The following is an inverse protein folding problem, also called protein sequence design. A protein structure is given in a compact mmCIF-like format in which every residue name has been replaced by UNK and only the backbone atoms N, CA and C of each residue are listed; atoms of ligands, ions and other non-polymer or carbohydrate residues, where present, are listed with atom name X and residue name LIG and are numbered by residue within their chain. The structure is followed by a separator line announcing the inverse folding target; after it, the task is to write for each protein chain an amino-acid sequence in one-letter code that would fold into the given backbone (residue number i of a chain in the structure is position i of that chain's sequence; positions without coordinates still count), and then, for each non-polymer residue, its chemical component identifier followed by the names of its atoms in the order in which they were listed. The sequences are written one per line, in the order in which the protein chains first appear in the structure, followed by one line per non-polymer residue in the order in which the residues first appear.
data_IF_431299969320
#
_entry.id   IF_431299969320
#
_cell.length_a   1.000
_cell.length_b   1.000
_cell.length_c   1.000
_cell.angle_alpha   90.00
_cell.angle_beta   90.00
_cell.angle_gamma   90.00
#
_symmetry.space_group_name_H-M   'P 1'
#
loop_
_entity.id
_entity.type
_entity.pdbx_description
1 polymer ?
#
# COMPACT_ATOMS: atom_id res chain seq x y z
N UNK A 1 -1.46 1.50 10.08
CA UNK A 1 -1.54 1.79 8.12
C UNK A 1 -2.68 1.09 7.61
N UNK A 2 -2.91 1.29 6.36
CA UNK A 2 -4.05 -0.17 5.98
C UNK A 2 -5.62 0.57 6.35
N UNK A 3 -6.55 0.30 5.56
CA UNK A 3 -8.03 0.20 5.61
C UNK A 3 -8.22 -1.39 4.83
N UNK A 4 -9.19 -1.64 5.08
CA UNK A 4 -9.90 -2.93 4.89
C UNK A 4 -9.43 -4.23 4.69
N UNK A 5 -9.39 -5.08 3.80
CA UNK A 5 -8.55 -5.83 3.21
C UNK A 5 -6.65 -6.36 3.79
N UNK A 6 -6.49 -4.86 3.69
CA UNK A 6 -5.27 -4.57 3.89
C UNK A 6 -4.96 -4.41 5.94
N UNK A 7 -5.89 -3.93 6.34
CA UNK A 7 -5.78 -3.51 7.77
C UNK A 7 -6.12 -4.86 8.49
N UNK A 8 -7.03 -6.12 7.74
CA UNK A 8 -7.06 -7.54 8.64
C UNK A 8 -5.58 -8.03 8.07
N UNK A 9 -4.92 -8.19 7.17
CA UNK A 9 -3.77 -9.07 6.96
C UNK A 9 -2.44 -7.74 8.35
N UNK A 10 -2.80 -6.85 7.95
CA UNK A 10 -1.64 -6.07 9.11
C UNK A 10 -2.08 -6.92 10.81
N UNK A 11 -3.24 -6.86 11.00
CA UNK A 11 -3.47 -7.21 12.10
C UNK A 11 -3.02 -8.58 12.26
N UNK A 12 -3.46 -9.62 11.20
CA UNK A 12 -2.58 -11.02 11.35
C UNK A 12 -1.12 -11.20 11.67
N UNK A 13 -0.72 -10.43 10.77
CA UNK A 13 0.32 -9.84 11.43
C UNK A 13 1.19 -9.76 12.84
N UNK A 14 0.46 -8.61 13.23
CA UNK A 14 0.92 -7.77 14.48
C UNK A 14 0.89 -9.27 15.47
N UNK A 15 -0.27 -9.79 15.19
CA UNK A 15 -0.69 -10.88 16.41
C UNK A 15 0.12 -12.42 15.96
N UNK A 16 0.71 -12.49 14.90
CA UNK A 16 1.56 -13.23 14.57
C UNK A 16 2.76 -13.39 15.37
N UNK A 17 3.59 -14.22 14.91
CA UNK A 17 5.32 -14.30 15.53
C UNK A 17 5.94 -12.84 14.90
N UNK A 18 5.86 -12.60 13.79
CA UNK A 18 6.61 -10.99 13.50
C UNK A 18 5.81 -9.79 14.21
N UNK A 19 4.94 -10.13 15.06
CA UNK A 19 4.28 -9.07 16.14
C UNK A 19 4.58 -8.40 16.76
N UNK A 20 4.49 -7.15 17.34
CA UNK A 20 4.79 -6.64 18.67
C UNK A 20 3.22 -7.05 19.64
N UNK A 21 2.21 -7.59 18.88
CA UNK A 21 0.85 -7.73 20.17
C UNK A 21 0.49 -9.21 20.67
N UNK A 22 1.72 -10.07 20.12
CA UNK A 22 1.66 -11.43 20.46
C UNK A 22 1.68 -11.74 22.19
N UNK A 23 2.13 -11.02 23.04
CA UNK A 23 2.15 -10.98 24.12
C UNK A 23 1.14 -9.98 25.19
N UNK A 24 0.36 -9.29 24.19
CA UNK A 24 -0.17 -8.31 25.04
C UNK A 24 -1.45 -8.46 25.69
N UNK A 25 -1.27 -9.12 27.30
CA UNK A 25 -2.91 -9.41 27.53
C UNK A 25 -4.40 -8.68 27.43
N UNK A 26 -5.10 -9.42 27.31
CA UNK A 26 -6.55 -9.02 27.06
C UNK A 26 -6.71 -8.05 28.43
N UNK A 27 -7.24 -6.64 28.48
CA UNK A 27 -7.53 -5.80 29.57
C UNK A 27 -9.12 -5.97 29.47
N UNK A 28 -9.44 -7.00 30.61
CA UNK A 28 -10.53 -7.27 31.26
C UNK A 28 -11.72 -6.28 31.44
N UNK A 29 -12.40 -5.92 30.98
CA UNK A 29 -13.57 -4.65 31.15
C UNK A 29 -15.10 -5.28 30.66
N UNK A 30 -15.59 -5.63 31.78
CA UNK A 30 -16.82 -6.58 31.81
C UNK A 30 -18.33 -5.86 30.57
N UNK A 31 -19.01 -6.31 30.46
CA UNK A 31 -20.17 -5.80 29.68
C UNK A 31 -19.82 -5.49 28.24
N UNK A 32 -20.76 -6.06 27.35
CA UNK A 32 -20.79 -5.49 25.90
C UNK A 32 -19.79 -6.22 25.01
N UNK A 33 -18.55 -6.36 25.68
CA UNK A 33 -16.85 -6.15 25.06
C UNK A 33 -17.05 -7.83 25.00
N UNK A 34 -17.87 -8.67 25.59
CA UNK A 34 -17.49 -10.42 25.31
C UNK A 34 -17.54 -10.83 23.76
N UNK A 35 -18.18 -10.54 22.88
CA UNK A 35 -18.37 -10.59 21.56
C UNK A 35 -16.93 -10.06 20.80
N UNK A 36 -16.52 -9.22 21.16
CA UNK A 36 -15.30 -8.50 20.90
C UNK A 36 -13.82 -9.00 21.16
N UNK A 37 -13.88 -9.61 22.48
CA UNK A 37 -13.07 -10.27 23.36
C UNK A 37 -12.79 -11.44 22.31
N UNK A 38 -13.91 -12.11 22.40
CA UNK A 38 -14.01 -13.87 21.49
C UNK A 38 -13.51 -13.41 19.79
N UNK A 39 -13.97 -12.30 19.12
CA UNK A 39 -12.86 -11.85 18.08
C UNK A 39 -11.78 -11.67 17.86
N UNK A 40 -11.31 -11.01 19.01
CA UNK A 40 -9.93 -10.83 19.57
C UNK A 40 -9.05 -12.24 19.63
N UNK A 41 -9.49 -13.51 20.21
CA UNK A 41 -8.99 -14.29 20.34
C UNK A 41 -9.17 -15.49 19.20
N UNK A 42 -10.19 -15.63 18.40
CA UNK A 42 -10.04 -16.01 17.44
C UNK A 42 -8.95 -15.93 16.08
N UNK A 43 -9.12 -14.21 16.28
CA UNK A 43 -7.83 -13.43 15.40
C UNK A 43 -6.70 -14.06 16.10
N UNK A 44 -6.24 -13.85 17.23
CA UNK A 44 -5.22 -14.60 17.96
C UNK A 44 -4.72 -16.08 17.36
N UNK A 45 -5.64 -16.96 17.58
CA UNK A 45 -5.23 -18.13 17.38
C UNK A 45 -5.04 -18.28 15.98
N UNK A 46 -5.98 -17.57 14.61
CA UNK A 46 -5.72 -17.09 13.12
C UNK A 46 -4.03 -16.81 13.10
N UNK A 47 -3.74 -15.88 13.41
CA UNK A 47 -2.51 -14.89 13.98
C UNK A 47 -1.12 -15.83 14.10
N UNK A 48 -1.77 -17.00 15.21
CA UNK A 48 -0.44 -17.85 15.24
C UNK A 48 -0.15 -19.04 14.43
N UNK A 49 -0.67 -19.36 13.29
CA UNK A 49 -0.49 -19.52 12.33
C UNK A 49 0.30 -19.36 11.01
N UNK A 50 0.14 -17.83 11.32
CA UNK A 50 1.30 -17.25 10.34
C UNK A 50 2.51 -17.32 10.27
N UNK A 51 3.47 -17.99 9.35
CA UNK A 51 4.43 -18.23 9.12
C UNK A 51 5.12 -17.21 8.36
N UNK A 52 4.78 -16.48 7.35
CA UNK A 52 5.24 -15.77 6.80
C UNK A 52 3.98 -14.17 6.12
N UNK A 53 4.87 -13.40 5.94
CA UNK A 53 3.61 -12.21 4.90
C UNK A 53 4.24 -11.52 4.13
N UNK A 54 3.83 -11.24 2.90
CA UNK A 54 4.21 -10.24 1.57
C UNK A 54 3.55 -9.04 1.46
N UNK A 55 3.61 -7.82 1.35
CA UNK A 55 2.83 -6.96 1.14
C UNK A 55 3.11 -6.84 -0.26
N UNK A 56 2.62 -6.50 -1.41
CA UNK A 56 2.96 -5.82 -2.67
C UNK A 56 3.02 -4.24 -2.65
N UNK A 57 3.74 -3.65 -3.48
CA UNK A 57 3.24 -2.34 -3.70
C UNK A 57 3.66 -1.14 -4.75
N UNK A 58 2.65 -1.14 -5.05
CA UNK A 58 3.31 -0.50 -6.65
C UNK A 58 4.24 0.54 -6.91
N UNK A 59 4.67 1.12 -5.75
CA UNK A 59 5.23 2.26 -5.65
C UNK A 59 6.64 1.91 -4.51
N UNK A 60 6.27 0.61 -4.55
CA UNK A 60 8.01 -0.18 -4.42
C UNK A 60 8.19 -1.93 -5.19
N UNK A 61 8.78 -1.42 -6.06
CA UNK A 61 8.83 -2.75 -7.28
C UNK A 61 9.30 -4.12 -6.81
N UNK A 62 10.51 -3.61 -6.21
CA UNK A 62 10.76 -4.89 -4.87
C UNK A 62 9.82 -5.70 -4.16
N UNK A 63 9.00 -5.33 -3.87
CA UNK A 63 7.77 -5.86 -3.32
C UNK A 63 6.66 -6.82 -4.30
N UNK A 64 6.96 -5.98 -5.63
CA UNK A 64 6.31 -6.87 -6.82
C UNK A 64 7.01 -7.53 -7.50
N UNK A 65 8.76 -7.99 -7.53
CA UNK A 65 9.20 -9.14 -8.09
C UNK A 65 9.07 -10.23 -7.68
N UNK A 66 9.06 -11.38 -8.57
CA UNK A 66 9.17 -12.82 -8.11
C UNK A 66 10.52 -12.88 -7.25
N UNK A 67 11.49 -13.04 -7.62
CA UNK A 67 12.90 -13.14 -7.09
C UNK A 67 12.77 -13.14 -5.50
N UNK A 68 12.46 -11.45 -5.36
CA UNK A 68 12.61 -11.25 -3.56
C UNK A 68 11.51 -11.72 -2.93
N UNK A 69 10.66 -11.93 -3.56
CA UNK A 69 9.55 -12.44 -2.98
C UNK A 69 9.66 -13.57 -2.64
N UNK A 70 10.50 -14.82 -3.33
CA UNK A 70 10.72 -16.09 -3.41
C UNK A 70 11.65 -15.97 -1.50
N UNK A 71 12.64 -14.73 -2.06
CA UNK A 71 14.25 -14.58 -0.71
C UNK A 71 13.51 -14.41 0.23
N UNK A 72 12.49 -13.29 0.56
CA UNK A 72 12.15 -12.63 1.23
C UNK A 72 11.22 -13.53 2.47
N UNK A 73 10.70 -14.61 1.44
CA UNK A 73 9.20 -15.98 2.08
C UNK A 73 10.60 -16.85 2.51
N UNK A 74 11.62 -17.20 1.72
CA UNK A 74 12.38 -18.12 2.34
C UNK A 74 12.70 -17.36 4.16
N UNK A 75 13.33 -16.46 4.07
CA UNK A 75 14.28 -15.68 5.09
C UNK A 75 12.84 -15.83 6.05
N UNK A 76 11.61 -15.46 5.79
CA UNK A 76 10.69 -15.29 6.91
C UNK A 76 10.36 -16.57 7.64
N UNK A 77 10.03 -17.65 7.07
CA UNK A 77 10.24 -19.08 7.08
C UNK A 77 11.15 -19.31 7.82
N UNK A 78 12.47 -19.23 7.97
CA UNK A 78 13.24 -19.48 8.37
C UNK A 78 13.55 -18.89 10.16
N UNK A 79 12.70 -17.72 10.53
CA UNK A 79 12.24 -16.96 11.45
C UNK A 79 11.37 -17.25 11.82
N UNK A 80 10.24 -18.26 11.43
CA UNK A 80 9.08 -18.80 12.10
C UNK A 80 8.88 -19.42 13.10
N UNK A 81 8.84 -19.79 14.29
CA UNK A 81 9.33 -20.35 15.46
C UNK A 81 8.52 -21.98 15.43
N UNK A 82 7.44 -22.40 14.48
CA UNK A 82 7.01 -23.85 14.24
C UNK A 82 7.55 -24.08 13.11
N UNK A 83 8.76 -23.68 12.42
CA UNK A 83 9.51 -24.07 11.52
C UNK A 83 11.05 -24.10 11.85
N UNK A 84 11.29 -23.56 13.00
CA UNK A 84 12.98 -23.56 13.53
C UNK A 84 13.97 -24.80 12.97
N UNK A 85 13.37 -26.09 12.37
CA UNK A 85 13.60 -27.35 11.75
C UNK A 85 14.37 -26.86 10.51
N UNK A 86 13.58 -26.26 9.50
CA UNK A 86 13.59 -25.24 8.42
C UNK A 86 14.82 -24.30 8.60
N UNK A 87 15.15 -23.34 9.05
CA UNK A 87 15.74 -22.62 9.74
C UNK A 87 17.21 -23.64 9.92
N UNK A 88 17.29 -25.10 10.70
CA UNK A 88 18.33 -25.99 10.87
C UNK A 88 18.87 -26.38 9.81
N UNK A 89 17.97 -26.52 9.25
CA UNK A 89 18.67 -27.24 7.70
C UNK A 89 19.10 -26.15 6.57
N UNK A 90 18.16 -25.06 6.75
CA UNK A 90 18.93 -23.93 5.72
C UNK A 90 20.54 -23.04 6.06
N UNK A 91 20.49 -23.56 7.33
CA UNK A 91 22.41 -22.76 7.88
C UNK A 91 22.99 -24.47 7.62
N UNK A 92 22.62 -25.36 7.71
CA UNK A 92 23.21 -26.40 7.53
C UNK A 92 23.69 -26.81 6.16
N UNK A 93 22.45 -25.86 5.35
CA UNK A 93 23.17 -26.89 4.05
C UNK A 93 23.35 -26.06 2.79
N UNK A 94 24.15 -25.51 2.37
CA UNK A 94 25.56 -24.61 1.80
C UNK A 94 24.52 -24.70 0.50
N UNK A 95 24.02 -25.96 -0.07
CA UNK A 95 23.27 -26.31 -1.57
C UNK A 95 22.40 -25.28 -1.62
N UNK A 96 21.50 -25.70 -0.01
CA UNK A 96 19.97 -24.76 -0.32
C UNK A 96 20.34 -23.39 0.14
N UNK A 97 21.01 -22.99 0.49
CA UNK A 97 21.71 -21.09 0.55
C UNK A 97 21.90 -20.76 -1.19
N UNK A 98 22.64 -21.80 -1.66
CA UNK A 98 22.77 -21.02 -2.96
C UNK A 98 21.32 -21.31 -4.19
N UNK A 99 20.72 -22.00 -4.00
CA UNK A 99 19.56 -22.33 -4.63
C UNK A 99 18.28 -20.71 -4.34
N UNK A 100 18.62 -20.61 -3.06
CA UNK A 100 17.74 -19.62 -2.85
C UNK A 100 18.72 -18.19 -2.92
N UNK A 101 19.66 -18.05 -2.85
CA UNK A 101 20.22 -16.79 -3.62
C UNK A 101 19.36 -15.88 -4.94
N UNK A 102 19.51 -14.76 -4.25
CA UNK A 102 18.58 -13.62 -5.26
C UNK A 102 19.18 -13.65 -6.86
N UNK A 103 20.43 -14.44 -6.72
CA UNK A 103 21.25 -14.40 -8.51
C UNK A 103 20.18 -15.77 -8.96
N UNK A 104 19.79 -17.21 -8.19
CA UNK A 104 19.27 -18.23 -8.88
C UNK A 104 17.34 -17.88 -8.46
N UNK A 105 17.50 -16.96 -7.96
CA UNK A 105 15.54 -16.62 -7.73
C UNK A 105 15.05 -15.67 -8.92
N UNK A 106 16.09 -14.92 -9.64
CA UNK A 106 16.09 -14.34 -10.97
C UNK A 106 16.35 -15.09 -12.46
N UNK A 107 17.45 -16.36 -11.86
CA UNK A 107 17.61 -17.19 -13.02
C UNK A 107 16.40 -18.71 -13.05
N UNK A 108 16.03 -18.56 -11.81
CA UNK A 108 15.23 -19.83 -12.47
C UNK A 108 14.39 -20.11 -10.87
N UNK A 109 12.82 -18.64 -10.43
CA UNK A 109 12.24 -19.10 -9.56
C UNK A 109 11.09 -19.73 -9.32
N UNK A 110 10.93 -20.77 -10.20
CA UNK A 110 10.43 -22.07 -10.18
C UNK A 110 11.31 -22.97 -9.00
N UNK A 111 12.12 -23.30 -9.78
CA UNK A 111 13.47 -24.38 -8.95
C UNK A 111 13.42 -23.63 -7.38
N UNK A 112 14.03 -22.33 -7.35
CA UNK A 112 14.20 -21.52 -6.06
C UNK A 112 13.06 -22.03 -5.34
N UNK A 113 11.84 -21.85 -5.94
CA UNK A 113 10.77 -21.93 -4.70
C UNK A 113 10.04 -23.29 -4.48
N UNK A 114 10.15 -24.34 -5.45
CA UNK A 114 10.05 -25.78 -4.67
C UNK A 114 11.21 -26.50 -4.35
N UNK A 115 12.93 -26.35 -4.83
CA UNK A 115 13.74 -27.52 -4.44
C UNK A 115 14.21 -26.08 -2.86
N UNK A 116 13.87 -24.84 -2.68
CA UNK A 116 14.59 -24.55 -1.68
C UNK A 116 13.86 -23.72 -0.60
N UNK A 117 12.03 -24.28 -0.66
CA UNK A 117 11.07 -23.98 -0.40
C UNK A 117 10.22 -25.30 0.41
N UNK A 118 9.26 -25.00 -0.82
CA UNK A 118 8.37 -26.48 -0.66
C UNK A 118 8.86 -27.56 -0.55
N UNK A 119 9.56 -28.02 -1.09
CA UNK A 119 10.61 -29.83 -0.92
C UNK A 119 10.83 -30.02 0.33
N UNK A 120 12.01 -29.04 0.95
CA UNK A 120 12.70 -29.28 2.09
C UNK A 120 11.42 -29.33 3.43
N UNK A 121 10.38 -28.21 3.55
CA UNK A 121 8.80 -28.07 4.25
C UNK A 121 8.40 -29.07 4.49
N UNK A 122 8.49 -29.75 3.33
CA UNK A 122 7.66 -31.07 2.91
C UNK A 122 8.19 -32.26 3.63
N UNK A 123 9.88 -32.86 3.28
CA UNK A 123 10.39 -33.31 3.88
C UNK A 123 10.56 -33.34 5.17
N UNK A 124 10.71 -32.05 5.74
CA UNK A 124 11.01 -31.81 7.23
C UNK A 124 9.46 -32.10 7.77
N UNK A 125 8.15 -31.83 7.34
CA UNK A 125 7.34 -32.46 8.34
C UNK A 125 6.81 -33.75 7.96
N UNK A 126 7.55 -34.79 6.66
CA UNK A 126 7.24 -35.97 6.52
C UNK A 126 7.91 -36.74 7.56
N UNK A 127 9.54 -36.55 8.06
CA UNK A 127 9.91 -36.85 9.07
C UNK A 127 9.50 -36.54 10.96
N UNK A 128 8.43 -35.53 10.98
CA UNK A 128 8.21 -35.39 12.01
C UNK A 128 8.79 -34.02 12.64
N UNK A 129 9.98 -33.15 12.18
CA UNK A 129 10.36 -32.21 12.34
C UNK A 129 10.00 -31.28 12.92
N UNK A 130 8.65 -31.17 11.61
CA UNK A 130 7.62 -30.21 11.78
C UNK A 130 6.09 -30.18 12.46
N UNK A 131 5.96 -29.54 13.56
CA UNK A 131 5.09 -30.13 14.44
C UNK A 131 3.37 -29.85 13.47
N UNK A 132 2.47 -30.80 13.79
CA UNK A 132 1.57 -31.72 12.96
C UNK A 132 0.54 -30.31 12.84
N UNK A 133 1.07 -28.92 13.00
CA UNK A 133 -0.53 -27.85 12.80
C UNK A 133 -0.09 -27.07 11.34
N UNK A 134 -1.57 -26.51 10.78
CA UNK A 134 -1.24 -25.94 9.78
C UNK A 134 -0.63 -24.24 9.15
N UNK A 135 0.35 -24.19 8.23
CA UNK A 135 0.84 -22.50 8.51
C UNK A 135 0.35 -21.88 7.11
N UNK A 136 0.13 -20.68 7.40
CA UNK A 136 -0.27 -19.47 6.92
C UNK A 136 0.82 -18.46 5.98
N UNK A 137 0.75 -18.09 5.15
CA UNK A 137 1.37 -17.15 4.48
C UNK A 137 0.53 -16.12 4.22
N UNK A 138 0.57 -14.98 4.50
CA UNK A 138 -0.08 -13.87 4.03
C UNK A 138 0.13 -13.18 2.95
N UNK A 139 -0.50 -12.96 2.05
CA UNK A 139 0.21 -11.92 0.54
C UNK A 139 -0.61 -10.67 0.31
N UNK A 140 -0.76 -9.04 0.74
CA UNK A 140 -1.74 -8.36 0.25
C UNK A 140 -1.19 -8.08 -0.60
N UNK A 141 -2.63 -6.94 -1.53
CA UNK A 141 -2.21 -6.88 -3.07
C UNK A 141 -1.96 -7.15 -4.07
N UNK A 142 -2.38 -8.68 -4.35
CA UNK A 142 -1.79 -9.06 -5.39
C UNK A 142 -1.72 -8.12 -6.74
N UNK A 143 -2.65 -7.47 -6.67
CA UNK A 143 -2.92 -6.68 -8.33
C UNK A 143 -1.76 -5.50 -8.26
N UNK A 144 -1.94 -5.28 -6.96
CA UNK A 144 -0.15 -4.10 -7.37
C UNK A 144 1.13 -4.65 -7.88
N UNK A 145 0.92 -5.63 -7.98
CA UNK A 145 2.41 -6.46 -8.92
C UNK A 145 1.65 -6.55 -10.24
N UNK A 146 0.45 -5.50 -10.62
CA UNK A 146 0.36 -6.07 -12.06
C UNK A 146 0.60 -4.56 -12.52
N UNK A 147 1.07 -3.60 -11.71
CA UNK A 147 1.72 -2.53 -12.44
C UNK A 147 3.22 -2.67 -12.45
N UNK A 148 3.74 -3.77 -12.67
CA UNK A 148 5.31 -4.11 -12.12
C UNK A 148 5.25 -4.89 -13.47
N UNK A 149 3.97 -5.35 -14.16
CA UNK A 149 4.01 -6.53 -15.05
C UNK A 149 5.19 -6.88 -16.47
N UNK A 150 6.07 -7.24 -16.65
CA UNK A 150 7.22 -7.37 -17.13
C UNK A 150 6.57 -8.11 -18.64
N UNK A 151 7.40 -7.58 -19.58
CA UNK A 151 6.40 -7.83 -21.34
C UNK A 151 6.76 -9.30 -22.05
N UNK A 152 7.34 -9.80 -20.85
CA UNK A 152 7.91 -11.23 -20.90
C UNK A 152 8.30 -11.89 -19.56
N UNK A 153 7.32 -13.11 -19.11
CA UNK A 153 7.28 -13.60 -17.52
C UNK A 153 5.93 -13.19 -16.76
N UNK A 154 5.78 -13.97 -15.58
CA UNK A 154 4.86 -14.08 -14.85
C UNK A 154 4.95 -12.50 -13.60
N UNK A 155 3.68 -12.45 -13.67
CA UNK A 155 3.63 -11.97 -12.15
C UNK A 155 3.40 -12.74 -11.00
N UNK A 156 3.37 -11.93 -9.40
CA UNK A 156 3.29 -12.60 -8.62
C UNK A 156 1.78 -13.75 -8.42
N UNK A 157 0.81 -13.13 -9.23
CA UNK A 157 0.03 -13.66 -8.95
C UNK A 157 -0.40 -14.94 -10.28
N UNK A 158 0.04 -15.02 -11.45
CA UNK A 158 0.16 -16.11 -12.16
C UNK A 158 1.15 -16.99 -11.74
N UNK A 159 2.50 -16.26 -11.50
CA UNK A 159 3.54 -17.30 -10.35
C UNK A 159 2.66 -18.30 -9.73
N UNK A 160 1.49 -17.74 -8.72
CA UNK A 160 1.50 -18.44 -7.84
C UNK A 160 0.57 -19.41 -7.92
N UNK A 161 -0.08 -19.43 -9.52
CA UNK A 161 -1.08 -20.07 -10.10
C UNK A 161 -0.39 -21.47 -10.67
N UNK A 162 1.04 -21.38 -11.03
CA UNK A 162 1.75 -22.35 -11.40
C UNK A 162 2.10 -23.29 -9.94
N UNK A 163 2.42 -22.41 -9.52
CA UNK A 163 2.97 -23.01 -7.92
C UNK A 163 1.83 -23.07 -7.08
N UNK A 164 1.12 -23.44 -7.22
CA UNK A 164 -0.10 -23.93 -6.59
C UNK A 164 -0.30 -25.36 -5.94
N UNK A 165 0.26 -26.10 -7.41
CA UNK A 165 0.37 -27.81 -6.97
C UNK A 165 1.30 -28.45 -6.05
N UNK A 166 2.01 -27.51 -6.06
CA UNK A 166 3.07 -27.99 -5.76
C UNK A 166 3.45 -27.71 -3.95
N UNK A 167 2.53 -26.89 -3.33
CA UNK A 167 2.02 -26.36 -2.15
C UNK A 167 1.32 -27.81 -1.35
N UNK A 168 2.20 -28.03 -0.23
CA UNK A 168 2.22 -28.95 0.78
C UNK A 168 0.52 -28.66 1.63
N UNK A 169 -0.38 -29.74 1.48
CA UNK A 169 -2.01 -29.29 2.17
C UNK A 169 -1.78 -28.75 3.28
N UNK A 170 -0.70 -28.51 4.55
CA UNK A 170 -0.72 -27.57 5.53
C UNK A 170 -0.02 -26.22 5.34
N UNK A 171 0.03 -26.11 4.15
CA UNK A 171 0.55 -24.65 3.91
C UNK A 171 -0.15 -24.16 3.05
N UNK A 172 -0.92 -23.15 3.92
CA UNK A 172 -2.23 -22.70 2.64
C UNK A 172 -1.05 -21.06 3.03
N UNK A 173 -2.04 -20.37 1.18
CA UNK A 173 -1.98 -19.21 1.06
C UNK A 173 -3.34 -17.93 1.56
N UNK A 174 -2.98 -17.01 2.08
CA UNK A 174 -4.43 -16.35 2.06
C UNK A 174 -3.69 -14.95 1.42
N UNK A 175 -4.66 -15.10 0.46
CA UNK A 175 -3.69 -13.51 -0.51
C UNK A 175 -5.35 -12.27 -1.06
N UNK A 176 -5.00 -11.21 -0.97
CA UNK A 176 -5.57 -10.36 -0.90
C UNK A 176 -5.60 -9.27 -2.62
N UNK A 177 -7.05 -9.25 -2.74
CA UNK A 177 -7.15 -8.44 -4.17
C UNK A 177 -7.90 -7.16 -4.39
N UNK A 178 -7.80 -6.15 -4.78
CA UNK A 178 -9.17 -5.03 -5.58
C UNK A 178 -9.74 -6.07 -5.98
N UNK A 179 -11.24 -5.63 -6.46
CA UNK A 179 -11.95 -6.33 -6.39
C UNK A 179 -12.07 -5.78 -8.40
N UNK A 180 -12.10 -4.95 -8.97
CA UNK A 180 -11.58 -4.09 -10.09
C UNK A 180 -10.47 -4.98 -10.90
N UNK A 181 -9.50 -5.55 -10.41
CA UNK A 181 -8.70 -6.04 -10.83
C UNK A 181 -8.76 -7.90 -10.92
N UNK A 182 -10.24 -8.28 -10.33
CA UNK A 182 -10.38 -9.98 -10.01
C UNK A 182 -9.73 -10.36 -11.46
N UNK A 183 -9.68 -10.31 -12.50
CA UNK A 183 -9.06 -10.82 -13.86
C UNK A 183 -8.05 -11.58 -14.07
N UNK A 184 -7.25 -10.54 -13.32
CA UNK A 184 -5.10 -11.24 -12.84
C UNK A 184 -5.21 -12.45 -12.32
N UNK A 185 -6.70 -13.11 -11.42
CA UNK A 185 -6.49 -13.64 -10.56
C UNK A 185 -7.38 -14.86 -10.97
N UNK A 186 -7.91 -15.25 -12.46
CA UNK A 186 -8.64 -15.88 -12.69
C UNK A 186 -8.56 -17.70 -12.74
N UNK A 187 -7.46 -17.62 -13.13
CA UNK A 187 -6.32 -18.96 -13.14
C UNK A 187 -5.76 -19.26 -11.75
N UNK A 188 -6.08 -18.82 -10.64
CA UNK A 188 -5.43 -19.05 -8.85
C UNK A 188 -7.03 -19.90 -9.02
N UNK A 189 -7.10 -21.23 -8.56
CA UNK A 189 -8.11 -22.16 -8.07
C UNK A 189 -8.27 -22.05 -6.21
N UNK A 190 -8.27 -20.38 -6.33
CA UNK A 190 -8.52 -20.73 -4.88
C UNK A 190 -10.10 -20.03 -4.04
N UNK A 191 -9.99 -20.61 -3.24
CA UNK A 191 -11.66 -20.30 -2.27
C UNK A 191 -11.45 -18.44 -2.18
N UNK A 192 -12.53 -18.08 -3.08
CA UNK A 192 -12.39 -16.63 -2.71
C UNK A 192 -13.69 -16.05 -1.95
N UNK A 193 -13.36 -14.91 -1.48
CA UNK A 193 -14.07 -14.61 -0.44
C UNK A 193 -14.57 -12.70 -0.86
N UNK A 194 -15.92 -12.35 -0.75
CA UNK A 194 -15.86 -11.21 -1.08
C UNK A 194 -16.06 -10.41 0.02
N UNK A 195 -15.51 -9.19 0.30
CA UNK A 195 -16.03 -8.08 1.54
C UNK A 195 -16.65 -7.45 0.75
N UNK A 196 -16.87 -7.23 -0.64
CA UNK A 196 -17.39 -5.70 -1.46
C UNK A 196 -18.59 -5.73 -1.46
N UNK A 197 -19.22 -6.87 -1.50
CA UNK A 197 -20.89 -7.20 -1.33
C UNK A 197 -21.96 -6.37 -0.77
N UNK A 198 -21.69 -5.10 -0.74
CA UNK A 198 -22.09 -3.89 0.09
C UNK A 198 -23.98 -4.00 0.47
N UNK A 199 -24.36 -4.27 -0.65
CA UNK A 199 -26.01 -4.10 -0.13
C UNK A 199 -26.37 -5.21 0.17
N UNK A 200 -26.37 -6.43 -0.12
CA UNK A 200 -26.55 -7.72 0.67
C UNK A 200 -25.18 -8.47 2.06
N UNK A 201 -24.83 -7.16 2.46
CA UNK A 201 -23.84 -7.89 3.83
C UNK A 201 -23.89 -7.01 4.93
N UNK A 202 -25.15 -7.81 5.23
CA UNK A 202 -25.71 -6.64 6.81
C UNK A 202 -23.95 -6.67 7.92
N UNK A 203 -23.59 -7.53 8.11
CA UNK A 203 -22.36 -7.73 8.87
C UNK A 203 -21.42 -6.53 8.90
N UNK A 204 -20.84 -6.35 7.62
CA UNK A 204 -20.11 -4.76 7.30
C UNK A 204 -20.72 -3.80 7.19
N UNK A 205 -22.31 -3.82 6.74
CA UNK A 205 -22.79 -2.56 7.11
C UNK A 205 -22.98 -2.42 8.49
N UNK A 206 -23.15 -3.26 9.67
CA UNK A 206 -23.50 -3.27 11.09
C UNK A 206 -21.54 -2.75 11.74
N UNK A 207 -20.33 -3.47 10.71
CA UNK A 207 -19.33 -3.26 11.16
C UNK A 207 -18.64 -1.18 10.79
N UNK A 208 -19.54 -1.05 9.80
CA UNK A 208 -18.68 0.60 9.53
C UNK A 208 -19.41 1.41 10.14
N UNK A 209 -21.15 1.01 10.85
CA UNK A 209 -21.73 1.66 11.75
C UNK A 209 -21.18 1.90 13.16
N UNK A 210 -20.80 0.82 13.50
CA UNK A 210 -20.23 0.90 14.79
C UNK A 210 -18.71 1.18 14.87
N UNK A 211 -18.09 1.36 13.95
CA UNK A 211 -16.92 2.42 13.31
C UNK A 211 -17.51 3.70 13.59
N UNK A 212 -17.97 4.56 12.89
CA UNK A 212 -18.37 5.51 12.65
C UNK A 212 -19.31 6.01 14.12
N UNK A 213 -19.99 5.57 14.62
CA UNK A 213 -20.56 5.13 15.80
C UNK A 213 -19.26 5.54 16.92
N UNK A 214 -18.61 5.00 17.06
CA UNK A 214 -17.53 5.12 18.13
C UNK A 214 -16.16 5.94 17.84
N UNK A 215 -16.20 6.69 16.09
CA UNK A 215 -15.43 7.71 16.23
C UNK A 215 -16.35 8.85 16.60
N UNK A 216 -17.88 9.02 16.22
CA UNK A 216 -18.90 10.57 16.61
C UNK A 216 -18.58 10.26 18.37
N UNK A 217 -19.00 8.90 19.04
CA UNK A 217 -18.61 8.98 20.49
C UNK A 217 -17.16 9.55 21.12
N UNK A 218 -16.35 8.84 20.57
CA UNK A 218 -14.61 9.58 20.98
C UNK A 218 -14.30 10.81 20.52
N UNK A 219 -14.89 11.69 19.76
CA UNK A 219 -14.68 12.65 19.28
C UNK A 219 -15.65 14.26 19.21
N UNK A 220 -15.25 14.70 20.44
CA UNK A 220 -16.07 15.99 21.19
C UNK A 220 -16.24 17.45 19.57
N UNK A 221 -14.90 17.00 18.73
CA UNK A 221 -15.12 18.01 17.42
C UNK A 221 -16.16 17.48 16.61
N UNK A 222 -16.19 16.51 16.40
CA UNK A 222 -17.47 15.61 15.69
C UNK A 222 -18.69 15.88 16.09
N UNK A 223 -18.96 16.05 17.13
CA UNK A 223 -20.39 16.23 17.82
C UNK A 223 -20.97 16.96 17.59
N UNK A 224 -19.83 18.17 18.23
CA UNK A 224 -20.38 19.88 18.25
C UNK A 224 -20.52 20.20 16.35
N UNK A 225 -19.68 19.63 15.54
CA UNK A 225 -19.76 19.77 13.85
C UNK A 225 -21.14 19.16 13.29
N UNK A 226 -21.68 18.35 13.83
CA UNK A 226 -22.90 17.31 13.25
C UNK A 226 -23.98 18.09 13.82
N UNK A 227 -23.92 18.68 15.47
CA UNK A 227 -25.25 19.82 16.30
C UNK A 227 -25.21 20.71 15.50
N UNK A 228 -23.91 21.38 14.75
CA UNK A 228 -24.11 22.60 14.21
C UNK A 228 -23.65 23.71 14.75
N UNK A 229 -22.84 23.12 15.99
CA UNK A 229 -22.34 24.36 16.95
C UNK A 229 -22.96 24.65 18.04
N UNK A 230 -23.76 23.54 18.57
CA UNK A 230 -24.83 23.68 19.76
C UNK A 230 -24.42 23.10 20.75
N UNK A 231 -24.34 23.20 21.76
CA UNK A 231 -23.53 22.10 22.92
C UNK A 231 -24.43 20.88 23.22
N UNK A 232 -25.68 21.26 22.86
CA UNK A 232 -26.77 20.06 23.15
C UNK A 232 -26.44 18.82 22.08
N UNK A 233 -25.90 17.82 23.29
CA UNK A 233 -26.19 16.35 22.55
C UNK A 233 -27.40 15.49 22.15
N UNK A 234 -27.66 16.29 20.92
CA UNK A 234 -28.64 15.68 20.31
C UNK A 234 -28.74 14.14 19.83
N UNK A 235 -28.71 12.72 20.55
CA UNK A 235 -28.23 11.90 19.99
C UNK A 235 -29.12 11.15 18.47
N UNK A 236 -30.33 12.25 18.32
CA UNK A 236 -31.62 11.68 17.14
C UNK A 236 -30.48 12.06 16.17
N UNK A 237 -29.93 13.31 15.58
CA UNK A 237 -29.12 13.91 15.04
C UNK A 237 -27.61 13.40 14.71
N UNK A 238 -26.74 12.61 16.03
CA UNK A 238 -25.75 11.66 15.70
C UNK A 238 -26.40 10.60 15.23
N UNK A 239 -27.50 9.99 15.45
CA UNK A 239 -27.81 8.86 14.83
C UNK A 239 -28.09 8.96 13.17
N UNK A 240 -28.67 9.77 12.97
CA UNK A 240 -29.25 10.07 11.47
C UNK A 240 -27.83 10.52 10.23
N UNK A 241 -27.25 11.59 11.31
CA UNK A 241 -25.76 11.38 10.24
C UNK A 241 -25.20 9.85 10.39
N UNK A 242 -24.93 9.07 11.32
CA UNK A 242 -24.14 8.03 11.13
C UNK A 242 -25.20 7.17 10.13
N UNK A 243 -26.09 7.03 9.74
CA UNK A 243 -27.37 6.41 8.86
C UNK A 243 -27.05 6.88 7.84
N UNK A 244 -26.90 8.35 7.24
CA UNK A 244 -26.51 9.24 6.29
C UNK A 244 -25.00 8.97 5.46
N UNK A 245 -24.02 9.06 6.68
CA UNK A 245 -22.57 8.72 5.89
C UNK A 245 -22.40 7.44 5.84
N UNK A 246 -23.04 6.45 6.53
CA UNK A 246 -22.87 4.47 6.31
C UNK A 246 -23.38 4.52 4.51
N UNK A 247 -24.66 5.01 4.29
CA UNK A 247 -25.31 5.21 3.03
C UNK A 247 -23.58 5.45 1.58
N UNK A 248 -23.26 6.41 2.36
CA UNK A 248 -22.24 7.16 1.11
C UNK A 248 -21.04 6.27 1.17
N UNK A 249 -21.18 5.16 2.51
CA UNK A 249 -19.87 4.62 2.21
C UNK A 249 -19.52 3.77 0.99
N UNK A 250 -20.45 3.09 0.95
CA UNK A 250 -20.52 2.07 -0.50
C UNK A 250 -19.86 1.08 0.36
N UNK A 251 -19.62 0.49 1.57
CA UNK A 251 -18.52 -0.38 2.37
C UNK A 251 -16.80 0.03 2.28
N UNK A 252 -16.98 1.55 1.96
CA UNK A 252 -15.46 1.48 1.80
C UNK A 252 -14.92 2.67 3.33
N UNK A 253 -14.70 1.45 4.11
CA UNK A 253 -13.86 2.22 5.51
C UNK A 253 -13.05 3.15 5.12
N UNK A 254 -12.32 3.49 4.19
CA UNK A 254 -11.76 4.44 4.23
C UNK A 254 -12.23 5.77 3.59
N UNK A 255 -13.22 5.56 2.89
CA UNK A 255 -13.95 6.81 2.63
C UNK A 255 -14.76 7.21 3.97
N UNK A 256 -15.18 6.75 4.87
CA UNK A 256 -15.71 6.80 6.37
C UNK A 256 -14.51 7.38 6.71
N UNK A 257 -13.39 7.03 6.97
CA UNK A 257 -12.50 7.07 7.70
C UNK A 257 -12.33 8.91 7.57
N UNK A 258 -11.57 8.82 6.30
CA UNK A 258 -11.54 10.59 5.46
C UNK A 258 -12.26 11.32 5.50
N UNK A 259 -13.44 11.08 5.93
CA UNK A 259 -15.04 11.93 5.91
C UNK A 259 -15.15 12.57 7.51
N UNK A 260 -14.66 11.84 8.25
CA UNK A 260 -14.71 12.11 9.28
C UNK A 260 -13.73 12.20 9.94
N UNK A 261 -12.48 12.64 9.22
CA UNK A 261 -10.89 12.82 9.76
C UNK A 261 -11.00 14.71 9.43
N UNK A 262 -11.88 14.71 8.28
CA UNK A 262 -12.27 16.09 7.58
C UNK A 262 -13.34 16.78 8.74
N UNK A 263 -14.06 16.44 8.88
CA UNK A 263 -15.01 16.89 10.15
C UNK A 263 -14.56 17.10 11.48
N UNK A 264 -13.73 16.24 12.24
CA UNK A 264 -12.72 16.27 13.14
C UNK A 264 -11.82 17.07 13.47
N UNK A 265 -11.53 17.65 12.31
CA UNK A 265 -10.40 18.51 11.76
C UNK A 265 -10.90 20.24 11.57
N UNK A 266 -12.25 20.31 11.45
CA UNK A 266 -13.13 21.20 11.08
C UNK A 266 -13.00 21.73 9.48
N UNK A 267 -12.48 20.99 8.41
CA UNK A 267 -12.08 21.18 7.62
C UNK A 267 -13.41 20.84 6.52
N UNK A 268 -14.22 20.14 7.04
CA UNK A 268 -15.97 19.73 6.84
C UNK A 268 -16.49 20.36 8.04
N UNK A 269 -17.60 21.46 7.34
CA UNK A 269 -18.34 21.82 8.92
C UNK A 269 -19.87 21.63 7.55
N UNK A 270 -20.87 20.94 8.95
CA UNK A 270 -22.31 20.29 8.70
C UNK A 270 -23.35 21.54 8.65
N UNK A 271 -23.23 22.03 7.48
CA UNK A 271 -24.34 23.34 7.46
C UNK A 271 -25.88 22.75 7.60
N UNK A 272 -26.54 21.87 7.19
CA UNK A 272 -27.61 21.35 7.83
C UNK A 272 -27.87 20.02 7.97
N UNK A 273 -29.20 19.85 8.43
CA UNK A 273 -29.56 18.43 8.97
C UNK A 273 -29.73 17.65 7.78
N UNK A 274 -29.74 17.89 6.38
CA UNK A 274 -29.89 17.19 5.22
C UNK A 274 -28.35 16.43 5.13
N UNK A 275 -27.51 16.61 4.99
CA UNK A 275 -26.04 16.56 4.87
C UNK A 275 -25.42 15.99 3.77
N UNK A 276 -25.96 17.21 2.72
CA UNK A 276 -25.78 16.93 1.41
C UNK A 276 -24.45 17.27 1.17
N UNK A 277 -23.88 18.05 2.10
CA UNK A 277 -22.64 18.77 1.76
C UNK A 277 -21.33 17.84 2.25
N UNK A 278 -21.77 16.42 2.18
CA UNK A 278 -20.85 15.51 2.30
C UNK A 278 -20.57 14.95 1.29
N UNK A 279 -19.33 14.80 0.33
CA UNK A 279 -18.98 14.24 -0.54
C UNK A 279 -19.60 13.15 -0.88
N UNK A 280 -19.80 12.83 -2.12
CA UNK A 280 -20.74 11.26 -2.61
C UNK A 280 -19.67 10.67 -3.20
N UNK A 281 -18.22 10.32 -3.37
CA UNK A 281 -17.48 9.75 -3.96
C UNK A 281 -16.05 9.80 -2.93
N UNK A 282 -15.00 9.37 -2.96
CA UNK A 282 -13.50 9.14 -2.56
C UNK A 282 -12.75 10.01 -2.98
N UNK A 283 -13.12 10.11 -4.55
CA UNK A 283 -12.23 11.10 -5.49
C UNK A 283 -12.79 12.54 -4.97
N UNK A 284 -14.23 12.62 -4.34
CA UNK A 284 -14.67 13.96 -3.98
C UNK A 284 -14.12 14.46 -2.83
N UNK A 285 -13.79 13.02 -1.54
CA UNK A 285 -12.75 13.46 -0.68
C UNK A 285 -11.40 14.15 -0.34
N UNK A 286 -10.71 13.41 -2.01
CA UNK A 286 -9.67 13.64 -2.30
C UNK A 286 -9.43 15.00 -2.78
N UNK A 287 -10.39 15.66 -3.98
CA UNK A 287 -10.40 17.10 -4.36
C UNK A 287 -10.98 18.07 -3.28
N UNK A 288 -11.57 17.34 -2.35
CA UNK A 288 -11.86 18.86 -1.24
C UNK A 288 -10.72 18.53 -0.54
N UNK A 289 -9.91 17.71 -0.48
CA UNK A 289 -8.67 17.72 0.83
C UNK A 289 -7.62 18.71 -0.04
N UNK A 290 -7.73 18.58 -1.40
CA UNK A 290 -6.51 19.22 -1.74
C UNK A 290 -6.90 20.76 -2.28
N UNK A 291 -8.22 21.00 -2.50
CA UNK A 291 -8.59 21.97 -2.98
C UNK A 291 -8.42 23.24 -1.46
N UNK A 292 -8.60 22.64 -0.30
CA UNK A 292 -8.82 23.37 0.59
C UNK A 292 -6.93 23.22 1.24
N UNK A 293 -5.87 22.41 0.64
CA UNK A 293 -4.83 22.58 0.64
C UNK A 293 -4.20 23.24 0.16
N UNK A 294 -4.35 23.51 -1.43
CA UNK A 294 -3.86 24.27 -2.76
C UNK A 294 -5.18 24.74 -3.21
N UNK A 295 -5.28 26.48 -2.66
CA UNK A 295 -6.63 26.76 -3.13
C UNK A 295 -6.49 27.53 -4.46
N UNK A 296 -5.64 27.67 -4.91
CA UNK A 296 -4.68 28.32 -6.32
C UNK A 296 -3.97 27.13 -7.24
N UNK A 297 -4.17 27.43 -8.26
CA UNK A 297 -3.02 26.51 -9.44
C UNK A 297 -1.58 26.83 -9.30
N UNK A 298 -1.34 28.23 -9.12
CA UNK A 298 0.03 28.82 -8.19
C UNK A 298 0.48 27.86 -6.74
N UNK A 299 -0.51 27.62 -6.21
CA UNK A 299 0.09 26.94 -4.87
C UNK A 299 0.18 25.53 -5.30
N UNK A 300 -0.88 24.94 -5.99
CA UNK A 300 -0.07 23.41 -6.61
C UNK A 300 0.75 23.40 -7.58
N UNK A 301 1.48 23.65 -8.18
CA UNK A 301 2.33 24.52 -8.84
C UNK A 301 3.60 23.84 -8.59
N UNK A 302 3.56 24.34 -7.41
CA UNK A 302 4.73 24.96 -6.44
C UNK A 302 5.26 23.25 -5.71
N UNK A 303 4.61 22.69 -5.78
CA UNK A 303 4.36 21.44 -5.33
C UNK A 303 3.92 19.74 -6.53
N UNK A 304 3.89 20.43 -7.60
CA UNK A 304 3.18 19.39 -8.64
C UNK A 304 4.87 18.98 -9.25
N UNK A 305 5.50 19.34 -8.91
CA UNK A 305 7.02 18.25 -9.69
C UNK A 305 7.34 17.84 -8.34
N UNK A 306 7.48 17.99 -7.15
CA UNK A 306 7.55 17.05 -5.77
C UNK A 306 6.80 15.36 -5.95
N UNK A 307 5.02 16.25 -6.52
CA UNK A 307 4.21 15.02 -6.29
C UNK A 307 4.78 13.67 -7.56
N UNK A 308 5.02 14.68 -9.16
CA UNK A 308 5.05 13.58 -10.24
C UNK A 308 6.81 12.92 -9.69
N UNK A 309 7.49 13.35 -9.10
CA UNK A 309 8.84 12.81 -8.71
C UNK A 309 8.78 11.36 -8.01
N UNK A 310 7.73 11.81 -6.83
CA UNK A 310 7.43 10.78 -5.78
C UNK A 310 6.27 9.74 -6.56
N UNK A 311 5.75 10.00 -7.77
CA UNK A 311 4.77 9.00 -8.33
C UNK A 311 5.26 8.08 -9.80
N UNK A 312 6.27 8.65 -10.08
CA UNK A 312 7.26 8.18 -11.07
C UNK A 312 8.62 7.55 -10.88
N UNK A 313 8.73 7.54 -9.25
CA UNK A 313 9.78 6.29 -8.84
C UNK A 313 9.49 5.10 -8.27
N UNK A 314 10.46 4.28 -8.42
CA UNK A 314 10.54 2.83 -8.70
C UNK A 314 10.29 2.27 -6.87
N UNK A 315 10.43 2.84 -6.25
CA UNK A 315 10.74 3.09 -4.83
C UNK A 315 10.65 4.56 -4.38
N UNK A 316 10.21 4.20 -2.73
CA UNK A 316 10.21 5.64 -1.91
C UNK A 316 11.26 6.12 -1.79
N UNK A 317 11.59 7.46 -2.17
CA UNK A 317 12.67 8.49 -2.09
C UNK A 317 12.63 8.88 -0.91
N UNK A 318 14.27 9.39 -0.70
CA UNK A 318 14.28 10.23 0.86
C UNK A 318 13.97 11.78 0.21
N UNK A 319 14.53 12.89 1.33
CA UNK A 319 13.56 14.02 0.58
C UNK A 319 15.46 14.50 -0.07
N UNK A 320 16.42 14.28 0.15
CA UNK A 320 17.09 14.35 -0.41
C UNK A 320 17.36 14.00 -1.96
N UNK A 321 16.68 12.75 -2.49
CA UNK A 321 16.43 12.31 -3.62
C UNK A 321 15.43 13.16 -4.23
N UNK A 322 14.54 13.41 -3.56
CA UNK A 322 13.11 14.12 -4.16
C UNK A 322 13.91 15.72 -4.50
N UNK A 323 14.41 16.33 -3.66
CA UNK A 323 15.45 17.60 -3.24
C UNK A 323 16.15 17.58 -5.05
N UNK A 324 17.12 16.92 -5.07
CA UNK A 324 18.01 16.65 -6.19
C UNK A 324 17.06 16.47 -7.49
N UNK A 325 16.16 15.66 -7.53
CA UNK A 325 15.24 15.33 -8.84
C UNK A 325 14.22 16.11 -9.20
N UNK A 326 13.72 17.49 -8.34
CA UNK A 326 13.02 18.56 -8.84
C UNK A 326 14.00 19.34 -9.44
N UNK A 327 15.26 19.74 -8.83
CA UNK A 327 16.53 20.47 -9.02
C UNK A 327 16.99 20.01 -10.45
N UNK A 328 17.20 18.61 -10.68
CA UNK A 328 17.27 18.72 -11.81
C UNK A 328 16.43 18.66 -13.41
N UNK A 329 15.41 19.04 -12.76
CA UNK A 329 14.30 19.65 -14.12
C UNK A 329 14.64 21.39 -14.48
N UNK A 330 15.23 22.00 -13.66
CA UNK A 330 16.12 23.41 -13.79
C UNK A 330 17.01 23.29 -15.03
N UNK A 331 16.94 24.30 -15.74
CA UNK A 331 17.81 24.64 -17.20
C UNK A 331 18.02 26.09 -16.46
N UNK A 332 19.59 25.89 -16.17
CA UNK A 332 20.01 27.71 -16.03
C UNK A 332 20.27 28.32 -17.32
N UNK A 333 19.56 29.87 -17.38
CA UNK A 333 19.47 30.45 -18.37
C UNK A 333 18.11 30.70 -19.21
N UNK A 334 17.30 29.59 -19.15
CA UNK A 334 15.83 29.42 -19.63
C UNK A 334 14.98 30.00 -18.04
N UNK A 335 15.46 30.49 -17.32
CA UNK A 335 14.15 31.52 -16.35
C UNK A 335 14.14 30.55 -15.47
N UNK A 336 14.39 29.45 -15.42
CA UNK A 336 13.97 28.71 -14.09
C UNK A 336 15.46 29.04 -12.74
N UNK A 337 14.61 29.63 -11.91
CA UNK A 337 15.32 29.15 -10.64
C UNK A 337 15.51 27.87 -10.17
N UNK A 338 16.16 27.69 -9.18
CA UNK A 338 16.79 26.42 -8.38
C UNK A 338 16.30 26.92 -7.07
N UNK A 339 15.25 25.81 -6.31
CA UNK A 339 14.71 25.77 -5.11
C UNK A 339 15.38 25.28 -3.76
N UNK A 340 15.83 26.60 -3.15
CA UNK A 340 16.83 26.23 -1.93
C UNK A 340 16.54 25.00 -1.05
N UNK A 341 17.06 24.67 0.05
CA UNK A 341 16.91 23.48 0.85
C UNK A 341 15.28 24.08 1.49
N UNK A 342 15.50 25.28 2.34
CA UNK A 342 14.96 25.67 3.09
C UNK A 342 13.45 25.30 2.74
N UNK A 343 13.50 26.48 1.27
CA UNK A 343 12.25 26.36 0.50
C UNK A 343 11.36 25.00 0.38
N UNK A 344 12.44 24.35 -0.42
CA UNK A 344 11.98 23.03 -0.65
C UNK A 344 11.36 22.19 0.43
N UNK A 345 11.71 22.43 1.69
CA UNK A 345 11.69 21.92 3.15
C UNK A 345 10.23 22.74 3.39
N UNK A 346 9.95 23.90 3.15
CA UNK A 346 8.56 24.32 3.42
C UNK A 346 7.22 23.72 2.33
N UNK A 347 8.08 23.69 0.85
CA UNK A 347 7.10 22.97 0.61
C UNK A 347 6.93 22.11 0.43
N UNK A 348 7.58 20.84 0.65
CA UNK A 348 6.99 19.52 1.28
C UNK A 348 6.58 19.68 2.41
N UNK A 349 6.73 20.18 3.35
CA UNK A 349 5.66 20.44 4.92
C UNK A 349 4.56 20.65 4.38
N UNK A 350 4.14 21.31 3.41
CA UNK A 350 2.61 21.03 2.65
C UNK A 350 2.26 19.81 2.27
N UNK A 351 2.88 18.89 2.28
CA UNK A 351 2.40 17.67 1.50
C UNK A 351 2.36 16.70 2.92
N UNK A 352 2.51 17.07 4.37
CA UNK A 352 2.49 16.05 5.18
C UNK A 352 0.87 15.77 5.85
N UNK A 353 0.68 14.34 5.58
CA UNK A 353 -0.32 13.86 5.68
C UNK A 353 -0.53 12.90 4.43
N UNK A 354 -0.25 13.38 3.01
CA UNK A 354 -0.74 13.32 1.91
C UNK A 354 0.83 11.56 1.77
N UNK A 355 1.77 12.36 1.85
CA UNK A 355 3.39 11.72 2.20
C UNK A 355 3.82 11.07 3.61
N UNK A 356 3.75 9.72 3.87
CA UNK A 356 3.68 9.27 5.00
C UNK A 356 5.62 8.64 5.18
N UNK A 357 6.02 9.50 6.10
CA UNK A 357 7.59 9.16 6.25
C UNK A 357 8.01 7.83 6.99
N UNK A 358 8.76 7.01 6.02
CA UNK A 358 9.05 5.42 6.64
C UNK A 358 10.42 5.65 7.27
N UNK A 359 10.44 4.42 7.99
CA UNK A 359 11.60 3.91 9.19
C UNK A 359 13.07 4.31 8.55
N UNK A 360 13.42 3.73 7.30
CA UNK A 360 14.48 3.83 6.46
C UNK A 360 14.50 5.63 5.94
N UNK A 361 13.79 6.71 6.30
CA UNK A 361 13.59 8.12 5.53
C UNK A 361 13.23 8.38 4.32
N UNK A 362 12.86 7.59 3.98
CA UNK A 362 11.78 7.53 2.64
C UNK A 362 10.48 7.95 2.94
N UNK A 363 9.60 8.37 1.66
CA UNK A 363 7.86 8.43 1.43
C UNK A 363 7.54 7.88 0.85
N UNK A 364 6.29 7.28 0.96
CA UNK A 364 5.26 6.85 0.55
C UNK A 364 3.94 7.57 0.41
N UNK A 365 3.14 7.40 -0.64
CA UNK A 365 1.81 7.72 0.03
C UNK A 365 0.63 6.96 0.93
N UNK A 366 0.41 7.93 1.52
CA UNK A 366 -0.56 7.09 2.81
C UNK A 366 -1.95 6.39 2.36
N UNK A 367 -2.01 6.42 0.75
CA UNK A 367 -3.02 4.90 0.49
C UNK A 367 -2.95 4.85 -1.46
N UNK A 368 -2.94 3.44 -1.86
CA UNK A 368 -2.45 3.54 -3.29
C UNK A 368 -3.66 3.90 -4.14
N UNK A 369 -5.17 3.82 -3.73
CA UNK A 369 -6.22 4.62 -4.16
C UNK A 369 -5.95 5.94 -4.10
N UNK A 370 -5.11 6.66 -3.45
CA UNK A 370 -4.96 8.26 -3.83
C UNK A 370 -4.29 8.66 -4.46
N UNK A 371 -3.05 7.80 -5.16
CA UNK A 371 -2.11 7.40 -5.91
C UNK A 371 -2.61 7.21 -7.29
N UNK A 372 -3.82 6.43 -7.45
CA UNK A 372 -4.38 6.32 -8.21
C UNK A 372 -5.15 7.41 -9.05
N UNK A 373 -5.80 8.11 -7.80
CA UNK A 373 -5.91 9.33 -7.81
C UNK A 373 -4.72 10.05 -8.50
N UNK A 374 -4.67 11.54 -8.35
CA UNK A 374 -3.43 12.18 -8.89
C UNK A 374 -2.76 11.57 -10.30
N UNK A 375 -2.32 9.97 -10.79
CA UNK A 375 -2.09 9.36 -11.75
C UNK A 375 -3.35 9.06 -12.98
N UNK A 376 -4.50 8.76 -12.80
CA UNK A 376 -6.21 8.61 -12.87
C UNK A 376 -7.19 9.04 -12.82
N UNK A 377 -8.13 9.11 -13.38
CA UNK A 377 -9.56 9.84 -13.20
C UNK A 377 -10.33 9.06 -13.73
N UNK A 378 -11.23 8.66 -13.10
CA UNK A 378 -12.43 7.75 -13.81
C UNK A 378 -13.56 8.96 -14.84
N UNK A 379 -14.34 8.31 -15.57
CA UNK A 379 -15.05 9.14 -16.34
C UNK A 379 -15.99 10.46 -15.68
N UNK A 380 -15.83 11.31 -16.26
CA UNK A 380 -16.67 12.88 -15.67
C UNK A 380 -16.03 13.50 -14.31
N UNK A 381 -14.94 12.78 -14.04
CA UNK A 381 -14.52 13.19 -12.37
C UNK A 381 -13.47 14.46 -13.07
N UNK A 382 -13.36 15.31 -12.08
CA UNK A 382 -12.76 16.58 -12.51
C UNK A 382 -10.61 16.39 -12.57
N UNK A 383 -10.30 16.28 -13.78
CA UNK A 383 -9.20 16.23 -13.85
C UNK A 383 -8.01 17.79 -13.28
N UNK A 384 -8.37 18.39 -11.97
CA UNK A 384 -7.91 19.09 -11.55
C UNK A 384 -6.51 17.90 -10.57
N UNK A 385 -5.73 18.62 -10.27
CA UNK A 385 -4.64 17.78 -9.91
C UNK A 385 -4.33 16.88 -10.44
N UNK A 386 -4.22 16.35 -11.83
CA UNK A 386 -3.59 15.05 -12.33
C UNK A 386 -2.01 15.17 -12.31
N UNK A 387 -1.33 14.74 -12.24
CA UNK A 387 0.67 14.76 -12.32
C UNK A 387 0.60 14.45 -13.62
N UNK A 388 1.79 15.55 -14.09
CA UNK A 388 2.51 14.63 -15.07
C UNK A 388 3.32 13.46 -14.75
N UNK A 389 3.62 12.60 -15.58
CA UNK A 389 4.67 11.32 -14.72
C UNK A 389 6.01 11.44 -15.64
N UNK A 390 5.68 12.38 -17.02
CA UNK A 390 6.72 12.30 -17.99
C UNK A 390 8.19 13.39 -16.64
N UNK A 391 7.28 14.89 -16.61
CA UNK A 391 8.27 15.34 -15.67
C UNK A 391 8.85 14.60 -14.24
N UNK A 392 7.93 13.91 -13.34
CA UNK A 392 8.66 13.20 -12.25
C UNK A 392 9.88 11.99 -13.16
N UNK A 393 9.76 11.32 -14.15
CA UNK A 393 10.30 10.50 -14.77
C UNK A 393 12.27 11.59 -15.30
N UNK A 394 11.46 12.05 -15.74
CA UNK A 394 12.81 13.47 -16.29
C UNK A 394 13.73 13.88 -15.03
N UNK A 395 12.98 14.34 -14.41
CA UNK A 395 13.82 15.02 -12.83
C UNK A 395 14.46 13.89 -11.88
N UNK A 396 14.09 12.46 -11.93
CA UNK A 396 15.13 11.06 -11.91
C UNK A 396 16.06 11.07 -12.72
N UNK A 397 15.80 10.78 -13.73
CA UNK A 397 16.74 11.15 -14.94
C UNK A 397 17.63 11.71 -15.08
N UNK A 398 17.86 12.90 -14.98
CA UNK A 398 18.64 13.92 -15.15
C UNK A 398 19.68 14.37 -13.53
N UNK A 399 18.57 13.53 -12.68
CA UNK A 399 19.55 13.87 -11.37
C UNK A 399 20.71 12.48 -11.59
N UNK A 400 20.15 11.22 -11.77
CA UNK A 400 21.44 10.17 -12.28
C UNK A 400 21.88 10.73 -13.46
N UNK A 401 21.88 11.40 -14.53
CA UNK A 401 23.11 11.90 -14.75
C UNK A 401 24.03 12.48 -14.52
N UNK A 402 23.09 13.31 -13.53
CA UNK A 402 24.33 13.85 -12.67
C UNK A 402 25.01 13.65 -11.37
N UNK A 403 25.10 12.28 -11.13
CA UNK A 403 25.95 11.36 -10.16
C UNK A 403 27.46 11.12 -11.11
N UNK A 404 27.68 10.57 -10.35
CA UNK A 404 29.31 10.35 -10.81
C UNK A 404 29.43 9.51 -11.93
N UNK A 405 30.08 9.31 -12.48
CA UNK A 405 30.20 8.46 -13.86
C UNK A 405 31.66 7.34 -13.33
N UNK A 406 31.50 6.31 -13.69
CA UNK A 406 30.42 5.29 -14.20
C UNK A 406 29.46 4.92 -13.09
N UNK A 407 28.03 5.18 -13.69
CA UNK A 407 27.04 4.72 -12.51
C UNK A 407 27.35 3.03 -12.33
N UNK A 408 26.59 2.51 -11.66
CA UNK A 408 26.55 1.23 -10.93
C UNK A 408 25.65 0.48 -12.01
N UNK A 409 25.42 -0.77 -12.19
CA UNK A 409 24.74 -1.47 -13.14
C UNK A 409 23.23 -1.56 -12.46
N UNK A 410 22.58 -1.02 -11.50
CA UNK A 410 21.20 -1.00 -11.08
C UNK A 410 21.14 0.37 -11.55
N UNK A 411 21.51 1.82 -11.22
CA UNK A 411 21.26 3.07 -11.34
C UNK A 411 21.43 3.21 -13.05
N UNK A 412 21.72 2.32 -13.47
CA UNK A 412 22.64 2.14 -15.45
C UNK A 412 20.88 1.96 -15.79
N UNK A 413 20.28 0.81 -15.06
CA UNK A 413 19.35 0.05 -15.81
C UNK A 413 17.74 1.44 -15.12
N UNK A 414 17.71 1.86 -13.68
CA UNK A 414 16.86 2.87 -13.76
C UNK A 414 17.12 4.16 -14.37
N UNK A 415 18.61 4.70 -14.84
CA UNK A 415 18.62 5.60 -15.85
C UNK A 415 17.62 5.78 -17.60
N UNK A 416 18.19 4.47 -18.07
CA UNK A 416 17.21 3.73 -18.95
C UNK A 416 15.94 3.84 -18.62
N UNK A 417 15.31 3.21 -17.47
CA UNK A 417 13.68 3.28 -17.19
C UNK A 417 13.37 4.91 -17.17
N UNK A 418 13.76 5.46 -17.17
CA UNK A 418 13.53 6.43 -16.37
C UNK A 418 13.08 7.75 -17.70
N UNK A 419 14.93 7.62 -18.29
CA UNK A 419 14.23 8.13 -20.23
C UNK A 419 13.56 7.93 -20.89
N UNK A 420 13.31 6.29 -20.52
CA UNK A 420 12.47 5.80 -21.75
C UNK A 420 11.10 5.99 -21.63
N UNK A 421 10.43 6.26 -20.00
CA UNK A 421 9.28 6.70 -19.71
C UNK A 421 8.95 8.28 -19.42
N UNK A 422 10.14 8.99 -19.69
CA UNK A 422 10.09 10.47 -19.79
C UNK A 422 10.10 11.04 -20.93
N UNK A 423 10.37 10.35 -21.80
CA UNK A 423 10.50 10.35 -23.29
C UNK A 423 10.88 11.53 -23.89
N UNK A 424 11.85 11.90 -23.06
CA UNK A 424 13.23 13.19 -23.59
C UNK A 424 13.55 13.31 -24.71
N UNK A 425 13.51 12.18 -25.40
CA UNK A 425 13.99 12.06 -27.30
C UNK A 425 12.80 11.94 -28.13
N UNK A 426 11.43 12.09 -27.81
CA UNK A 426 10.64 12.32 -29.15
C UNK A 426 10.39 13.43 -29.45
N UNK A 427 10.61 14.76 -28.69
CA UNK A 427 10.62 16.00 -29.77
C UNK A 427 12.04 16.05 -29.67
N UNK A 428 13.04 15.67 -30.09
CA UNK A 428 14.33 16.08 -30.14
C UNK A 428 14.38 16.48 -31.80
N UNK A 429 14.61 17.68 -32.12
CA UNK A 429 14.53 18.14 -33.42
C UNK A 429 15.92 17.36 -34.39
N UNK A 430 14.51 17.02 -35.86
CA UNK A 430 15.13 16.16 -36.98
C UNK A 430 16.41 16.90 -37.55
N UNK A 431 17.05 18.03 -36.58
CA UNK A 431 18.50 18.37 -37.17
C UNK A 431 19.53 19.11 -36.13
N UNK A 432 19.98 17.69 -35.20
CA UNK A 432 21.26 17.97 -35.41
C UNK A 432 21.73 16.65 -35.42
N UNK A 433 22.61 16.46 -36.07
CA UNK A 433 23.46 15.07 -36.24
C UNK A 433 24.86 15.47 -35.56
N UNK A 434 24.69 14.41 -34.45
CA UNK A 434 25.99 14.32 -33.90
C UNK A 434 27.13 14.03 -34.74
N UNK A 435 28.31 14.99 -34.49
CA UNK A 435 29.29 15.33 -35.23
C UNK A 435 30.37 15.08 -33.83
#
# INVERSE_FOLDING_TARGET
LGTGKTALLLQLVEYSCFGRRKEMPIQENDGIYCQINVAHDRLRNLASHVVAYHFCQADNNSTCLIPDFIHSLAAQLCQAPQLAAYHEFLLGEQALQNVLSVKECIADPERAMVMGILEPLSALRRVGKIPPKNCVILIDGLCEAEYHRPDHGDTIASFLQKMTEHFPSWLKVIATIRTQMLEFTKGLAYTKMSLDNWNSNEALQKDILEYITFRINQSSSIQHNIAGGKEIINTSLHFKFAQHLLGLTKGSFLYAKLALDLIERGSLVIKSSSFKVLPVSLAQIFLLNFNLRFPTTTAYDKISSILSVCLAALYPLTLTEIFYSINALVVEGEGGEHIDWEEFVCRFKTLTGFLIKRIDNTYMFFHPSFREWLIRRDDGESTKFLCDLRNGHAGIALRLSRLQSPLDAEQALELGHHILKAHLYRAAPQHQSPR
#
